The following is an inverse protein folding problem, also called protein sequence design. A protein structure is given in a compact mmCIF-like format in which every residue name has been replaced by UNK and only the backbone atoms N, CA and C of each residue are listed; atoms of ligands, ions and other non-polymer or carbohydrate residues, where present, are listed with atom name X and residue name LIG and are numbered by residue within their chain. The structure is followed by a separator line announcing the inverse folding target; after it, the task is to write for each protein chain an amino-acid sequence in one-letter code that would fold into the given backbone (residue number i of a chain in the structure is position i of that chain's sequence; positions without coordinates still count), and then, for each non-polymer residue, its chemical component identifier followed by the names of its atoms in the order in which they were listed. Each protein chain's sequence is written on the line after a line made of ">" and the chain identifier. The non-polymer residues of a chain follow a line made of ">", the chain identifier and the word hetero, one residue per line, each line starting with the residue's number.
data_IF_723592944909
#
_entry.id   IF_723592944909
#
_cell.length_a   1.000
_cell.length_b   1.000
_cell.length_c   1.000
_cell.angle_alpha   90.00
_cell.angle_beta   90.00
_cell.angle_gamma   90.00
#
_symmetry.space_group_name_H-M   'P 1'
#
loop_
_entity.id
_entity.type
_entity.pdbx_description
1 polymer ?
#
# COMPACT_ATOMS: atom_id res chain seq x y z
N UNK A 1 -22.58 14.08 -4.63
CA UNK A 1 -21.47 12.77 -5.45
C UNK A 1 -21.54 12.07 -4.22
N UNK A 2 -22.17 11.11 -3.79
CA UNK A 2 -21.69 9.85 -2.57
C UNK A 2 -20.32 9.29 -3.34
N UNK A 3 -19.13 9.31 -3.04
CA UNK A 3 -17.95 8.65 -2.83
C UNK A 3 -18.27 7.48 -1.98
N UNK A 4 -18.90 6.34 -2.10
CA UNK A 4 -18.86 4.70 -1.69
C UNK A 4 -17.46 4.28 -1.38
N UNK A 5 -17.10 4.29 -0.25
CA UNK A 5 -15.99 3.27 -0.14
C UNK A 5 -15.77 2.29 -0.71
N UNK A 6 -15.01 2.28 -1.94
CA UNK A 6 -14.57 0.84 -2.18
C UNK A 6 -12.86 0.76 -0.86
N UNK A 7 -13.55 -0.16 -0.05
CA UNK A 7 -11.79 -1.05 0.41
C UNK A 7 -11.75 -1.62 -0.56
N UNK A 8 -10.52 -1.47 -1.23
CA UNK A 8 -9.91 -2.27 -2.30
C UNK A 8 -9.38 -3.55 -1.86
N UNK A 9 -9.86 -4.41 -2.92
CA UNK A 9 -9.30 -6.19 -2.59
C UNK A 9 -7.19 -6.13 -3.52
N UNK A 10 -6.65 -4.61 -2.72
CA UNK A 10 -5.22 -4.81 -2.62
C UNK A 10 -4.20 -5.90 -1.84
N UNK A 11 -5.39 -6.14 -0.90
CA UNK A 11 -4.59 -7.22 0.61
C UNK A 11 -4.84 -8.71 -0.66
N UNK A 12 -5.69 -9.16 -1.03
CA UNK A 12 -5.37 -10.26 -1.51
C UNK A 12 -4.09 -10.17 -2.75
N UNK A 13 -3.86 -8.70 -3.40
CA UNK A 13 -2.86 -8.76 -4.76
C UNK A 13 -1.77 -8.57 -3.66
N UNK A 14 -1.53 -8.17 -2.82
CA UNK A 14 0.04 -7.52 -1.98
C UNK A 14 0.22 -8.66 -1.70
N UNK A 15 -0.70 -9.59 -0.90
CA UNK A 15 -0.15 -10.77 -0.17
C UNK A 15 -0.13 -11.97 -1.43
N UNK A 16 -0.32 -12.09 -2.52
CA UNK A 16 -0.33 -13.13 -3.52
C UNK A 16 1.45 -12.77 -3.93
N UNK A 17 1.76 -11.29 -3.88
CA UNK A 17 2.86 -10.76 -4.14
C UNK A 17 4.33 -11.03 -2.88
N UNK A 18 3.47 -11.28 -1.24
CA UNK A 18 4.80 -11.71 -0.54
C UNK A 18 4.35 -13.30 -0.16
N UNK A 19 3.80 -14.13 -0.49
CA UNK A 19 2.82 -15.54 -0.35
C UNK A 19 4.45 -16.24 -1.24
N UNK A 20 5.38 -15.75 -2.52
CA UNK A 20 5.87 -16.02 -3.43
C UNK A 20 7.32 -16.23 -2.59
N UNK A 21 7.70 -16.20 -1.20
CA UNK A 21 8.22 -16.15 -0.47
C UNK A 21 7.97 -16.68 0.72
N UNK A 22 7.28 -16.48 1.61
CA UNK A 22 6.41 -17.05 2.89
C UNK A 22 5.13 -17.41 3.17
N UNK A 23 5.01 -19.01 2.88
CA UNK A 23 3.04 -18.71 2.70
C UNK A 23 2.60 -18.50 4.20
N UNK A 24 2.12 -17.52 4.37
CA UNK A 24 0.76 -17.59 5.27
C UNK A 24 -0.44 -16.41 4.66
N UNK A 25 -1.10 -16.78 4.28
CA UNK A 25 -2.84 -16.12 4.13
C UNK A 25 -3.34 -15.72 5.32
N UNK A 26 -3.12 -14.00 5.22
CA UNK A 26 -3.77 -13.33 6.12
C UNK A 26 -4.41 -12.55 5.81
N UNK A 27 -6.24 -13.08 5.83
CA UNK A 27 -7.29 -12.33 5.33
C UNK A 27 -8.40 -13.04 6.54
N UNK A 28 -8.86 -12.86 7.35
CA UNK A 28 -10.10 -12.19 8.09
C UNK A 28 -9.93 -12.32 9.86
N UNK A 29 -10.44 -10.96 10.21
CA UNK A 29 -10.87 -10.45 11.28
C UNK A 29 -11.10 -11.43 12.24
N UNK A 30 -10.51 -12.35 12.49
CA UNK A 30 -10.23 -13.09 14.42
C UNK A 30 -9.11 -12.79 14.72
N UNK A 31 -8.74 -12.27 16.23
CA UNK A 31 -7.47 -12.70 17.22
C UNK A 31 -6.31 -13.42 16.50
N UNK A 32 -5.20 -12.43 16.19
CA UNK A 32 -4.27 -13.64 16.12
C UNK A 32 -3.73 -12.92 17.65
N UNK A 33 -3.37 -14.09 18.33
CA UNK A 33 -2.70 -14.76 19.02
C UNK A 33 -1.47 -15.26 18.85
N UNK A 34 -0.31 -14.59 18.78
CA UNK A 34 1.28 -14.93 19.02
C UNK A 34 1.33 -16.46 19.47
N UNK A 35 1.25 -17.64 19.29
CA UNK A 35 1.85 -19.07 19.88
C UNK A 35 3.23 -18.96 19.70
N UNK A 36 3.59 -18.47 20.83
CA UNK A 36 4.86 -18.60 20.91
C UNK A 36 5.18 -20.53 21.69
N UNK A 37 5.84 -21.26 20.50
CA UNK A 37 6.64 -22.38 21.12
C UNK A 37 8.21 -22.09 20.82
N UNK A 38 9.27 -21.82 21.41
CA UNK A 38 10.36 -21.88 21.00
C UNK A 38 11.00 -23.12 20.71
N UNK A 39 11.58 -23.19 19.52
CA UNK A 39 12.26 -24.23 18.58
C UNK A 39 13.90 -24.44 19.63
N UNK A 40 13.88 -25.37 20.18
CA UNK A 40 14.82 -26.68 20.78
C UNK A 40 16.27 -26.53 19.39
N UNK A 41 17.19 -26.05 19.42
CA UNK A 41 18.47 -26.60 18.87
C UNK A 41 18.80 -28.20 18.82
N UNK A 42 18.36 -28.94 17.68
CA UNK A 42 19.23 -29.96 17.96
C UNK A 42 20.30 -30.05 16.59
N UNK A 43 21.86 -29.80 16.71
CA UNK A 43 22.46 -29.91 15.69
C UNK A 43 22.46 -31.98 14.77
N UNK A 44 23.05 -32.00 13.84
CA UNK A 44 24.31 -33.21 13.33
C UNK A 44 23.95 -32.79 12.05
N UNK A 45 25.21 -32.70 11.17
CA UNK A 45 26.66 -33.01 10.87
C UNK A 45 25.91 -33.44 9.13
N UNK A 46 26.76 -32.93 8.20
CA UNK A 46 27.35 -33.96 7.17
C UNK A 46 26.47 -34.64 6.09
N UNK A 47 26.83 -34.58 5.12
CA UNK A 47 27.85 -35.60 4.13
C UNK A 47 27.98 -34.59 2.88
N UNK A 48 29.22 -34.21 2.23
CA UNK A 48 29.51 -33.62 0.74
C UNK A 48 29.21 -34.98 -0.04
N UNK A 49 28.95 -34.84 -1.24
CA UNK A 49 29.40 -35.13 -2.68
C UNK A 49 29.89 -34.47 -4.19
N UNK A 50 30.72 -33.85 -4.33
CA UNK A 50 31.52 -33.97 -5.64
C UNK A 50 30.77 -35.04 -6.50
N UNK A 51 30.54 -34.63 -7.97
CA UNK A 51 30.88 -35.13 -9.10
C UNK A 51 30.38 -34.31 -10.54
N UNK A 52 31.24 -33.63 -10.88
CA UNK A 52 31.43 -33.87 -12.47
C UNK A 52 30.59 -33.37 -13.60
N UNK A 53 31.69 -32.00 -14.16
CA UNK A 53 31.75 -31.40 -15.33
C UNK A 53 31.32 -32.39 -16.64
N UNK A 54 30.62 -31.97 -17.56
CA UNK A 54 30.50 -32.83 -19.35
C UNK A 54 30.00 -31.86 -20.05
N UNK A 55 30.98 -31.49 -20.91
CA UNK A 55 31.30 -30.23 -21.20
C UNK A 55 30.56 -30.99 -23.12
N UNK A 56 29.73 -30.22 -23.48
CA UNK A 56 29.12 -30.61 -25.11
C UNK A 56 28.98 -28.95 -25.79
N UNK A 57 29.51 -28.83 -26.75
CA UNK A 57 30.06 -27.43 -27.86
C UNK A 57 28.45 -27.27 -28.33
N UNK A 58 28.55 -26.00 -28.34
CA UNK A 58 27.62 -24.96 -29.11
C UNK A 58 27.55 -24.92 -30.61
N UNK A 59 26.37 -24.68 -31.75
CA UNK A 59 26.35 -24.15 -32.95
C UNK A 59 26.45 -23.20 -32.78
N UNK A 60 27.13 -22.17 -33.32
CA UNK A 60 27.50 -21.15 -33.95
C UNK A 60 26.03 -20.23 -34.62
N UNK A 61 25.34 -19.89 -34.63
CA UNK A 61 24.95 -19.05 -35.57
C UNK A 61 24.99 -17.88 -36.01
N UNK A 62 25.84 -17.01 -37.01
CA UNK A 62 25.86 -15.41 -37.48
C UNK A 62 24.97 -15.16 -37.66
N UNK A 63 24.19 -14.14 -37.21
CA UNK A 63 23.11 -13.40 -37.81
C UNK A 63 23.81 -12.16 -37.92
N UNK A 64 24.43 -11.75 -39.12
CA UNK A 64 24.58 -10.07 -39.14
C UNK A 64 23.92 -9.17 -39.79
N UNK A 65 23.33 -8.04 -38.95
CA UNK A 65 22.33 -7.24 -38.83
C UNK A 65 22.99 -5.66 -39.76
N UNK A 66 22.80 -5.47 -41.03
CA UNK A 66 22.56 -5.15 -41.36
C UNK A 66 22.38 -3.53 -41.07
N UNK A 67 23.10 -2.59 -40.79
CA UNK A 67 23.25 -1.25 -40.47
C UNK A 67 22.43 0.07 -40.95
N UNK A 68 21.16 -0.53 -41.00
CA UNK A 68 20.23 1.04 -41.90
C UNK A 68 20.45 1.99 -41.26
N UNK A 69 20.56 3.02 -41.96
CA UNK A 69 20.83 4.74 -41.82
C UNK A 69 19.77 5.22 -41.68
N UNK A 70 18.65 5.79 -40.55
CA UNK A 70 18.12 6.52 -40.29
C UNK A 70 18.49 7.79 -40.37
N UNK A 71 18.06 8.40 -41.11
CA UNK A 71 18.70 10.08 -41.58
C UNK A 71 17.13 11.07 -41.72
N UNK A 72 16.97 11.69 -40.35
CA UNK A 72 16.47 12.98 -40.41
C UNK A 72 15.14 12.78 -39.62
N UNK A 73 14.98 13.19 -38.17
CA UNK A 73 15.16 14.81 -38.55
C UNK A 73 15.63 15.65 -37.26
N UNK A 74 16.60 16.47 -36.80
CA UNK A 74 17.04 16.97 -35.73
C UNK A 74 16.23 17.92 -34.60
N UNK A 75 16.21 17.33 -33.61
CA UNK A 75 15.36 17.74 -32.11
C UNK A 75 15.86 19.20 -31.91
N UNK A 76 15.23 20.25 -31.86
CA UNK A 76 15.75 21.32 -31.84
C UNK A 76 16.44 21.39 -29.94
N UNK A 77 17.71 22.18 -30.04
CA UNK A 77 18.72 22.23 -29.29
C UNK A 77 17.80 23.44 -28.25
N UNK A 78 17.66 23.14 -27.05
CA UNK A 78 17.36 23.67 -26.08
C UNK A 78 18.66 24.52 -25.42
N UNK A 79 18.82 25.81 -25.90
CA UNK A 79 20.48 26.29 -24.91
C UNK A 79 20.20 26.38 -23.53
N UNK A 80 21.13 25.77 -22.95
CA UNK A 80 21.15 26.01 -21.58
C UNK A 80 21.89 27.55 -21.50
N UNK A 81 21.33 28.33 -20.49
CA UNK A 81 21.28 29.36 -19.94
C UNK A 81 21.50 29.35 -18.70
N UNK A 82 22.36 29.23 -17.83
CA UNK A 82 22.11 29.42 -16.27
C UNK A 82 21.82 31.03 -16.06
N UNK A 83 20.86 31.34 -15.61
CA UNK A 83 20.55 33.03 -14.98
C UNK A 83 20.15 31.69 -13.51
N UNK A 84 20.79 32.01 -12.67
CA UNK A 84 20.36 32.53 -11.05
C UNK A 84 19.65 33.69 -10.79
N UNK A 85 18.20 33.28 -10.65
CA UNK A 85 16.83 34.26 -9.90
C UNK A 85 16.52 33.33 -8.37
N UNK A 86 16.94 34.80 -7.49
CA UNK A 86 16.56 34.53 -6.20
C UNK A 86 15.23 34.91 -6.18
N UNK A 87 13.98 33.93 -5.97
CA UNK A 87 12.64 33.86 -6.42
C UNK A 87 12.14 33.97 -4.34
N UNK A 88 11.50 34.79 -3.64
CA UNK A 88 11.60 34.98 -2.80
C UNK A 88 10.86 33.60 -1.91
N UNK A 89 10.59 33.40 -0.53
CA UNK A 89 10.23 32.48 0.47
C UNK A 89 8.55 32.91 -0.02
N UNK A 90 7.38 32.06 -0.51
CA UNK A 90 6.10 32.73 -0.39
C UNK A 90 5.70 31.60 0.51
N UNK A 91 5.42 32.06 2.09
CA UNK A 91 4.72 31.74 2.82
C UNK A 91 3.29 31.03 2.80
N UNK A 92 3.44 29.34 2.08
CA UNK A 92 2.22 29.37 1.89
C UNK A 92 1.68 28.52 3.14
N UNK A 93 0.26 29.14 3.53
CA UNK A 93 -0.25 29.33 4.81
C UNK A 93 -1.27 28.57 3.83
N UNK A 94 -1.55 26.68 4.54
CA UNK A 94 -2.16 25.40 4.73
C UNK A 94 -4.00 26.61 5.26
N UNK A 95 -4.85 27.03 4.58
CA UNK A 95 -5.75 27.40 5.44
C UNK A 95 -6.96 25.58 4.77
N UNK A 96 -6.69 24.89 6.72
CA UNK A 96 -8.05 24.22 6.47
C UNK A 96 -9.24 24.13 6.77
N UNK A 97 -9.87 24.16 5.76
CA UNK A 97 -11.38 24.24 5.93
C UNK A 97 -12.29 23.53 6.85
N UNK A 98 -11.84 23.73 8.60
CA UNK A 98 -12.86 23.62 9.47
C UNK A 98 -14.17 23.73 9.22
N UNK A 99 -15.22 23.18 9.15
CA UNK A 99 -16.61 23.57 9.52
C UNK A 99 -16.69 23.61 10.63
N UNK A 100 -16.83 24.94 11.06
CA UNK A 100 -16.96 25.13 12.70
C UNK A 100 -18.51 25.49 12.66
N UNK A 101 -19.19 24.47 13.09
CA UNK A 101 -20.59 24.74 13.81
C UNK A 101 -20.54 25.64 15.11
N UNK A 102 -20.99 26.88 14.98
CA UNK A 102 -21.09 27.37 16.56
C UNK A 102 -21.87 27.15 17.47
N UNK A 103 -21.18 26.13 18.25
CA UNK A 103 -22.14 25.84 19.68
C UNK A 103 -21.54 26.85 20.52
N UNK A 104 -23.15 27.88 20.77
CA UNK A 104 -23.00 28.74 22.03
C UNK A 104 -22.84 27.97 23.67
N UNK A 105 -21.57 28.10 23.95
CA UNK A 105 -21.22 27.56 25.17
C UNK A 105 -21.64 28.83 26.53
N UNK A 106 -22.81 27.65 27.24
CA UNK A 106 -23.20 28.13 28.31
C UNK A 106 -21.91 27.81 29.43
N UNK A 107 -21.17 28.65 29.95
CA UNK A 107 -20.45 28.13 31.21
C UNK A 107 -21.27 28.01 32.79
N UNK A 108 -20.96 26.76 33.28
CA UNK A 108 -21.81 26.29 34.57
C UNK A 108 -20.30 25.29 35.11
N UNK A 109 -20.19 26.14 36.31
CA UNK A 109 -19.39 25.36 37.64
C UNK A 109 -18.22 24.46 37.43
N UNK A 110 -17.36 25.12 38.17
CA UNK A 110 -16.38 24.50 39.21
C UNK A 110 -17.23 23.69 39.97
N UNK A 111 -16.59 22.96 40.77
CA UNK A 111 -16.86 21.81 42.04
C UNK A 111 -17.61 20.47 41.65
N UNK A 112 -17.08 19.85 40.48
CA UNK A 112 -17.21 18.39 40.53
C UNK A 112 -16.00 16.93 40.73
N UNK A 113 -14.83 17.41 40.74
CA UNK A 113 -13.72 16.31 40.11
C UNK A 113 -13.32 15.43 41.25
N UNK A 114 -13.96 15.75 43.09
CA UNK A 114 -13.74 14.94 44.08
C UNK A 114 -14.74 13.91 43.61
N UNK A 115 -15.78 13.91 43.33
CA UNK A 115 -16.84 13.02 43.28
C UNK A 115 -16.84 11.57 42.64
N UNK A 116 -16.03 12.27 41.31
CA UNK A 116 -16.44 11.18 40.01
C UNK A 116 -14.69 10.19 40.39
N UNK A 117 -14.06 11.04 41.19
CA UNK A 117 -12.83 10.17 40.92
C UNK A 117 -13.15 9.03 42.16
N UNK A 118 -13.77 8.50 43.35
CA UNK A 118 -14.28 8.25 44.44
C UNK A 118 -15.28 7.33 43.12
N UNK A 119 -15.47 7.71 42.36
CA UNK A 119 -16.96 6.93 41.22
C UNK A 119 -16.08 5.82 40.69
N UNK A 120 -15.07 6.00 39.85
CA UNK A 120 -14.27 5.11 39.30
C UNK A 120 -13.49 4.06 39.49
N UNK A 121 -12.99 4.30 40.81
CA UNK A 121 -12.42 3.18 41.43
C UNK A 121 -13.02 1.85 42.03
N UNK A 122 -14.08 2.31 41.84
CA UNK A 122 -15.38 0.90 42.26
C UNK A 122 -15.66 0.49 41.57
N UNK A 123 -15.90 1.01 40.01
CA UNK A 123 -15.94 0.28 38.90
C UNK A 123 -15.53 -1.34 38.43
N UNK A 124 -16.07 -1.79 37.95
CA UNK A 124 -15.65 -3.40 37.35
C UNK A 124 -15.21 -3.02 36.27
N UNK A 125 -14.12 -3.66 35.46
CA UNK A 125 -13.94 -3.74 34.47
C UNK A 125 -14.78 -3.43 32.82
N UNK A 126 -15.35 -3.87 32.83
CA UNK A 126 -16.37 -4.42 32.16
C UNK A 126 -17.70 -2.58 31.72
N UNK A 127 -17.91 -1.86 33.33
CA UNK A 127 -18.35 -0.56 33.45
C UNK A 127 -16.92 0.66 33.15
N UNK A 128 -16.29 0.49 33.31
CA UNK A 128 -15.04 0.74 32.85
C UNK A 128 -15.22 1.08 31.13
N UNK A 129 -15.11 -0.09 30.53
CA UNK A 129 -14.49 -0.37 29.30
C UNK A 129 -15.97 0.59 28.32
N UNK A 130 -17.22 0.40 29.06
CA UNK A 130 -18.32 0.94 28.33
C UNK A 130 -18.38 2.65 28.31
N UNK A 131 -17.59 2.55 30.22
CA UNK A 131 -17.67 4.53 30.05
C UNK A 131 -16.84 4.95 29.07
N UNK A 132 -15.35 4.36 28.62
CA UNK A 132 -14.46 4.78 27.56
C UNK A 132 -14.96 5.07 26.31
N UNK A 133 -15.96 3.93 26.03
CA UNK A 133 -16.37 4.01 24.60
C UNK A 133 -17.45 4.99 24.11
N UNK A 134 -18.44 5.26 25.67
CA UNK A 134 -19.42 6.29 25.45
C UNK A 134 -18.70 7.57 25.47
N UNK A 135 -17.41 8.00 26.02
CA UNK A 135 -16.48 8.81 26.06
C UNK A 135 -16.15 9.21 24.71
N UNK A 136 -15.58 7.98 24.04
CA UNK A 136 -14.82 8.17 22.89
C UNK A 136 -16.03 8.69 21.71
N UNK A 137 -17.32 8.28 21.87
CA UNK A 137 -18.12 8.44 20.93
C UNK A 137 -18.40 10.27 21.37
N UNK A 138 -18.27 10.46 22.13
CA UNK A 138 -18.58 11.82 22.36
C UNK A 138 -17.33 12.82 22.06
N UNK A 139 -16.34 11.57 21.81
CA UNK A 139 -15.29 13.34 21.68
C UNK A 139 -14.65 13.51 23.38
N UNK A 140 -14.92 12.69 24.18
CA UNK A 140 -14.22 13.55 25.73
C UNK A 140 -13.23 13.09 25.97
N UNK A 141 -12.07 13.64 25.16
CA UNK A 141 -10.46 13.59 25.25
C UNK A 141 -10.49 13.15 26.51
N UNK A 142 -10.41 14.39 27.47
CA UNK A 142 -10.04 15.45 28.74
C UNK A 142 -10.12 14.00 29.95
N UNK A 143 -11.43 13.64 29.50
CA UNK A 143 -12.52 12.61 30.97
C UNK A 143 -11.76 11.00 30.21
N UNK A 144 -11.49 10.68 29.14
CA UNK A 144 -11.04 9.99 28.96
C UNK A 144 -9.25 9.82 29.84
N UNK A 145 -8.65 11.08 28.92
CA UNK A 145 -7.41 10.72 30.02
C UNK A 145 -7.44 10.58 31.08
N UNK A 146 -7.98 11.16 32.22
CA UNK A 146 -8.40 10.95 33.54
C UNK A 146 -8.54 9.97 34.26
N UNK A 147 -9.33 9.65 32.96
CA UNK A 147 -10.11 8.04 33.82
C UNK A 147 -8.89 6.68 33.35
N UNK A 148 -8.37 6.99 32.15
CA UNK A 148 -6.93 6.06 31.98
C UNK A 148 -5.72 6.19 33.24
N UNK A 149 -5.72 7.74 33.52
CA UNK A 149 -4.78 7.86 34.73
C UNK A 149 -5.19 7.33 35.73
N UNK A 150 -6.31 7.04 35.91
CA UNK A 150 -7.06 6.87 37.44
C UNK A 150 -7.02 5.36 37.28
N UNK A 151 -7.15 4.46 36.39
CA UNK A 151 -7.23 3.37 35.98
C UNK A 151 -5.21 2.63 36.02
N UNK A 152 -4.83 3.38 35.63
CA UNK A 152 -3.05 3.39 35.48
C UNK A 152 -2.85 3.25 37.22
N UNK A 153 -3.24 4.44 37.89
CA UNK A 153 -2.64 4.38 39.50
C UNK A 153 -3.17 3.25 40.06
N UNK A 154 -4.67 2.86 40.08
CA UNK A 154 -5.01 1.77 40.46
C UNK A 154 -5.02 0.49 40.08
N UNK A 155 -4.32 0.02 39.08
CA UNK A 155 -4.05 -0.71 38.40
C UNK A 155 -5.04 -1.70 37.89
N UNK A 156 -6.00 -1.07 37.21
CA UNK A 156 -7.79 -1.26 36.81
C UNK A 156 -7.25 -1.57 35.61
N UNK A 157 -7.83 -3.05 34.92
CA UNK A 157 -7.67 -3.32 33.85
C UNK A 157 -8.51 -2.83 32.96
N UNK A 158 -8.58 -2.21 31.61
CA UNK A 158 -9.43 -2.23 30.70
C UNK A 158 -8.96 -3.08 29.64
N UNK A 159 -9.84 -3.72 28.99
CA UNK A 159 -10.03 -4.72 27.81
C UNK A 159 -9.52 -4.47 27.01
N UNK A 160 -8.46 -5.79 26.35
CA UNK A 160 -7.22 -5.47 25.05
C UNK A 160 -8.58 -4.93 23.57
N UNK A 161 -9.87 -5.02 23.81
CA UNK A 161 -10.39 -4.69 22.75
C UNK A 161 -11.09 -3.18 22.80
N UNK A 162 -10.98 -2.67 23.82
CA UNK A 162 -11.16 -1.11 24.25
C UNK A 162 -9.75 -0.39 24.00
N UNK A 163 -8.56 -0.08 24.47
CA UNK A 163 -7.57 -0.31 24.24
C UNK A 163 -7.58 -0.16 22.58
N UNK A 164 -7.43 -1.31 21.93
CA UNK A 164 -6.83 -1.62 20.43
C UNK A 164 -8.45 -0.25 19.90
N UNK A 165 -9.68 -0.13 20.12
CA UNK A 165 -10.29 1.04 19.84
C UNK A 165 -9.67 2.29 19.88
N UNK A 166 -8.94 3.36 21.34
CA UNK A 166 -8.79 3.96 21.50
C UNK A 166 -6.68 4.68 20.98
N UNK A 167 -6.23 3.12 20.58
CA UNK A 167 -4.92 3.35 20.02
C UNK A 167 -5.60 3.74 18.51
N UNK A 168 -6.21 3.05 17.65
CA UNK A 168 -6.58 3.42 16.83
C UNK A 168 -7.27 4.48 16.17
N UNK A 169 -7.87 4.76 17.25
CA UNK A 169 -8.94 6.44 16.72
C UNK A 169 -7.84 7.40 17.54
N UNK A 170 -6.85 7.48 18.80
CA UNK A 170 -5.53 8.33 18.29
C UNK A 170 -4.49 8.45 17.47
N UNK A 171 -4.25 7.16 16.83
CA UNK A 171 -3.35 7.45 15.95
C UNK A 171 -3.39 7.69 14.79
N UNK A 172 -5.15 7.76 14.24
CA UNK A 172 -5.63 8.43 12.79
C UNK A 172 -5.87 9.60 13.04
N UNK A 173 -5.78 10.23 14.16
CA UNK A 173 -6.38 11.07 14.16
C UNK A 173 -5.40 12.40 14.95
N UNK A 174 -3.97 11.51 14.61
CA UNK A 174 -2.70 12.03 14.88
C UNK A 174 -2.27 12.73 16.45
N UNK A 175 -2.92 12.07 17.41
CA UNK A 175 -2.81 12.64 18.93
C UNK A 175 -1.46 11.49 19.59
N UNK A 176 -0.65 12.00 19.24
CA UNK A 176 0.76 11.38 19.49
C UNK A 176 0.35 11.29 21.09
N UNK A 177 0.42 12.62 22.14
CA UNK A 177 0.51 12.43 23.85
C UNK A 177 -0.37 11.32 24.00
N UNK A 178 -1.60 11.45 23.55
CA UNK A 178 -3.00 10.36 23.92
C UNK A 178 -1.91 8.94 23.92
N UNK A 179 -1.35 8.59 22.37
CA UNK A 179 -0.86 7.34 22.46
C UNK A 179 0.28 7.14 23.17
N UNK A 180 0.89 7.92 23.83
CA UNK A 180 2.11 7.55 24.50
C UNK A 180 1.16 7.41 26.10
N UNK A 181 0.62 8.06 26.38
CA UNK A 181 -0.24 7.44 27.75
C UNK A 181 -1.01 6.62 27.21
N UNK A 182 -1.26 6.15 26.39
CA UNK A 182 -2.02 4.49 26.54
C UNK A 182 -1.14 3.56 26.71
N UNK A 183 0.50 3.68 25.92
CA UNK A 183 1.60 3.44 26.26
C UNK A 183 2.30 2.95 27.45
N UNK A 184 2.28 4.00 27.94
CA UNK A 184 2.47 3.84 29.96
C UNK A 184 1.67 3.46 30.63
N UNK A 185 0.45 3.26 30.27
CA UNK A 185 -0.64 2.53 30.65
C UNK A 185 -0.49 1.20 30.56
N UNK A 186 -0.13 0.16 29.40
CA UNK A 186 0.03 -0.93 29.54
C UNK A 186 1.18 -1.46 29.67
N UNK A 187 2.26 -0.53 29.70
CA UNK A 187 3.33 -0.81 30.29
C UNK A 187 3.55 -1.07 32.06
N UNK A 188 2.30 -0.38 32.61
CA UNK A 188 2.32 -0.31 33.94
C UNK A 188 1.47 -1.61 34.67
N UNK A 189 0.22 -1.65 33.93
CA UNK A 189 -1.03 -2.82 34.33
C UNK A 189 -1.17 -3.83 33.62
N UNK A 190 -0.51 -3.83 32.33
CA UNK A 190 -0.13 -4.67 31.77
C UNK A 190 0.99 -5.19 30.92
N UNK A 191 2.59 -5.29 31.57
CA UNK A 191 3.46 -5.48 31.14
C UNK A 191 3.88 -6.52 29.89
N UNK A 192 3.03 -7.72 29.97
CA UNK A 192 3.07 -8.87 29.04
C UNK A 192 2.53 -8.62 27.49
N UNK A 193 1.70 -7.85 27.55
CA UNK A 193 0.61 -7.18 26.22
C UNK A 193 1.21 -6.28 25.56
N UNK A 194 2.47 -5.27 26.54
CA UNK A 194 3.21 -4.29 26.61
C UNK A 194 3.95 -4.33 25.36
N UNK A 195 4.64 -5.48 25.91
CA UNK A 195 5.55 -6.81 25.51
C UNK A 195 5.45 -7.21 24.23
N UNK A 196 4.64 -7.94 24.03
CA UNK A 196 3.79 -8.81 22.72
C UNK A 196 3.44 -8.24 21.91
N UNK A 197 2.79 -6.72 21.93
CA UNK A 197 2.46 -5.78 20.91
C UNK A 197 3.53 -5.03 20.50
N UNK A 198 5.35 -5.27 20.66
CA UNK A 198 6.25 -3.99 20.59
C UNK A 198 6.12 -3.08 20.51
N UNK A 199 5.60 -2.80 22.32
CA UNK A 199 5.56 -1.49 22.75
C UNK A 199 4.22 -0.93 22.48
N UNK A 200 3.56 -1.23 21.32
CA UNK A 200 2.64 -0.32 20.61
C UNK A 200 3.14 0.66 20.05
N UNK A 201 4.13 0.95 19.46
CA UNK A 201 5.02 1.63 18.75
C UNK A 201 4.46 2.36 17.34
N UNK A 202 4.44 0.66 16.47
CA UNK A 202 3.47 1.10 15.22
C UNK A 202 2.01 2.21 15.53
N UNK A 203 1.30 2.54 16.45
CA UNK A 203 0.42 3.25 16.98
C UNK A 203 0.89 4.79 17.62
N UNK A 204 1.75 4.92 17.79
CA UNK A 204 3.04 6.11 17.61
C UNK A 204 3.22 6.71 16.48
N UNK A 205 4.10 5.72 15.85
CA UNK A 205 4.69 5.85 14.53
C UNK A 205 3.19 6.51 13.10
N UNK A 206 2.45 5.45 13.53
CA UNK A 206 0.91 5.90 12.81
C UNK A 206 0.64 7.39 13.17
N UNK A 207 0.27 7.92 14.47
CA UNK A 207 -0.07 8.79 14.89
C UNK A 207 1.32 10.17 14.47
N UNK A 208 2.29 9.70 14.39
CA UNK A 208 3.13 11.02 13.85
C UNK A 208 2.82 11.19 12.54
N UNK A 209 2.93 10.41 11.63
CA UNK A 209 2.60 10.42 10.63
C UNK A 209 1.39 11.42 9.89
N UNK A 210 0.27 11.01 10.40
CA UNK A 210 -1.10 11.56 10.02
C UNK A 210 -1.34 13.10 11.02
N UNK A 211 0.10 13.16 11.87
CA UNK A 211 0.06 14.54 12.31
C UNK A 211 0.46 15.56 11.36
N UNK A 212 1.70 14.93 10.19
CA UNK A 212 2.24 15.63 9.15
C UNK A 212 3.95 15.06 9.90
N UNK A 213 4.41 14.79 10.50
CA UNK A 213 5.19 14.20 10.69
C UNK A 213 5.74 13.49 10.55
N UNK A 214 5.92 12.96 8.85
CA UNK A 214 6.06 11.46 8.59
C UNK A 214 7.76 11.24 8.60
N UNK A 215 8.36 12.05 8.86
CA UNK A 215 10.17 11.56 8.75
C UNK A 215 9.84 11.28 10.49
N UNK A 216 9.16 11.81 11.31
CA UNK A 216 9.51 11.09 12.77
C UNK A 216 8.47 9.17 12.42
N UNK A 217 7.65 9.57 12.14
CA UNK A 217 6.52 8.08 12.09
C UNK A 217 7.74 7.35 11.32
N UNK A 218 8.12 7.41 10.28
CA UNK A 218 8.80 5.96 9.23
C UNK A 218 10.09 5.81 10.52
N UNK A 219 11.14 7.14 11.16
CA UNK A 219 11.94 6.78 11.55
C UNK A 219 11.73 5.17 12.65
N UNK A 220 10.61 6.11 13.75
CA UNK A 220 10.13 4.62 14.61
C UNK A 220 9.93 3.23 14.14
N UNK A 221 9.22 3.30 12.80
CA UNK A 221 9.26 2.23 12.28
C UNK A 221 10.52 1.50 11.89
N UNK A 222 11.34 2.15 11.10
CA UNK A 222 12.44 1.50 11.04
C UNK A 222 13.38 1.31 12.21
N UNK A 223 13.31 2.01 13.35
CA UNK A 223 14.03 1.12 14.72
C UNK A 223 13.28 -0.14 15.27
N UNK A 224 11.56 0.47 15.13
CA UNK A 224 10.56 -1.07 15.66
C UNK A 224 11.09 -2.66 14.28
N UNK A 225 11.28 -2.38 13.46
CA UNK A 225 11.41 -2.95 12.29
C UNK A 225 12.85 -3.94 12.43
N UNK A 226 13.47 -2.68 13.39
CA UNK A 226 14.91 -3.57 13.34
C UNK A 226 15.14 -4.10 14.72
N UNK A 227 13.88 -3.28 16.15
CA UNK A 227 13.93 -4.17 17.55
C UNK A 227 13.48 -5.56 17.20
N UNK A 228 12.62 -5.83 16.74
CA UNK A 228 11.33 -6.71 16.60
C UNK A 228 11.11 -7.38 15.89
N UNK A 229 11.88 -8.30 15.21
CA UNK A 229 12.19 -9.29 14.04
C UNK A 229 10.78 -10.00 13.71
N UNK A 230 9.96 -10.59 14.92
CA UNK A 230 9.11 -11.68 15.00
C UNK A 230 7.82 -10.27 14.58
N UNK A 231 8.13 -9.54 14.73
CA UNK A 231 6.90 -8.41 14.13
C UNK A 231 7.14 -7.97 12.22
N UNK A 232 8.07 -7.88 12.12
CA UNK A 232 8.21 -7.54 10.87
C UNK A 232 6.92 -7.77 9.60
N UNK A 233 6.26 -8.57 9.85
CA UNK A 233 4.98 -8.96 8.88
C UNK A 233 3.88 -8.12 9.09
N UNK A 234 3.53 -7.81 10.56
CA UNK A 234 2.89 -7.01 10.81
C UNK A 234 3.42 -5.07 10.76
N UNK A 235 4.56 -4.95 10.93
CA UNK A 235 5.04 -3.39 10.06
C UNK A 235 4.90 -3.60 8.82
N UNK A 236 5.23 -4.37 8.14
CA UNK A 236 4.58 -4.39 6.79
C UNK A 236 3.65 -3.88 6.20
N UNK A 237 2.28 -4.11 6.84
CA UNK A 237 0.99 -4.01 6.64
C UNK A 237 0.83 -2.42 7.33
N UNK A 238 1.60 -1.58 8.35
CA UNK A 238 1.37 -0.89 9.16
C UNK A 238 2.35 0.49 7.40
N UNK A 239 2.72 -0.36 7.11
CA UNK A 239 3.60 0.49 5.81
C UNK A 239 2.88 0.95 4.73
N UNK A 240 2.43 -0.33 4.23
CA UNK A 240 1.50 -0.29 3.17
C UNK A 240 0.54 0.36 3.68
N UNK A 241 -0.24 0.70 4.74
CA UNK A 241 -1.31 1.87 5.21
C UNK A 241 -0.84 3.03 5.06
N UNK A 242 0.41 3.42 5.40
CA UNK A 242 0.54 4.95 5.70
C UNK A 242 1.41 5.37 4.06
N UNK A 243 1.57 4.37 3.48
CA UNK A 243 2.07 4.57 1.63
C UNK A 243 1.08 5.26 1.15
N UNK A 244 -0.45 4.03 1.56
CA UNK A 244 -1.55 4.30 0.77
C UNK A 244 -2.41 5.85 1.00
N UNK A 245 -2.12 5.81 2.33
CA UNK A 245 -3.18 6.91 2.90
C UNK A 245 -2.09 8.74 2.27
N UNK A 246 -0.57 8.43 2.23
CA UNK A 246 0.82 9.51 1.92
C UNK A 246 -0.13 10.25 0.02
N UNK A 247 -0.35 8.69 -0.26
CA UNK A 247 -0.75 8.77 -1.99
C UNK A 247 -2.12 9.27 -2.13
N UNK A 248 -2.78 8.87 -1.40
CA UNK A 248 -4.36 9.28 -1.19
C UNK A 248 -4.20 10.99 -0.89
N UNK A 249 -3.80 11.29 0.27
CA UNK A 249 -3.86 12.43 0.83
C UNK A 249 -2.95 13.42 -0.55
N UNK A 250 -2.27 12.81 -1.02
CA UNK A 250 -1.19 13.90 -2.42
C UNK A 250 -0.24 14.48 -1.83
N UNK A 251 0.28 14.17 -0.79
CA UNK A 251 1.45 15.16 -0.09
C UNK A 251 2.93 15.00 -0.46
N UNK A 252 3.21 15.54 -1.30
CA UNK A 252 4.22 15.72 -2.36
C UNK A 252 5.60 15.45 -1.24
N UNK A 253 5.49 16.28 -0.12
CA UNK A 253 6.48 15.75 0.68
C UNK A 253 6.68 15.23 1.33
N UNK A 254 5.47 14.56 1.49
CA UNK A 254 5.28 13.16 2.55
C UNK A 254 6.31 11.87 1.31
N UNK A 255 5.45 11.75 0.32
CA UNK A 255 6.12 10.93 -0.65
C UNK A 255 7.62 10.94 -0.87
N UNK A 256 8.10 11.87 -0.91
CA UNK A 256 9.75 12.42 -1.09
C UNK A 256 10.15 11.47 0.19
N UNK A 257 9.70 11.89 1.24
CA UNK A 257 9.87 11.23 2.31
C UNK A 257 10.17 9.74 2.63
N UNK A 258 8.73 9.30 1.89
CA UNK A 258 8.78 7.62 2.05
C UNK A 258 9.38 7.07 0.76
N UNK A 259 9.84 7.95 -0.38
CA UNK A 259 10.56 7.19 -1.35
C UNK A 259 12.08 7.06 -0.39
N UNK A 260 12.93 7.97 0.14
CA UNK A 260 14.02 7.34 0.88
C UNK A 260 14.04 6.66 2.18
N UNK A 261 12.89 6.39 2.39
CA UNK A 261 12.71 5.35 3.73
C UNK A 261 12.42 4.06 3.02
N UNK A 262 11.81 3.86 1.88
CA UNK A 262 11.57 2.36 1.37
C UNK A 262 12.85 2.04 0.57
N UNK A 263 13.55 3.13 0.53
CA UNK A 263 14.81 2.39 -0.59
C UNK A 263 15.94 1.80 0.48
N UNK A 264 16.24 3.49 1.83
CA UNK A 264 16.42 2.66 2.82
C UNK A 264 15.78 1.06 3.61
N UNK A 265 14.79 1.31 3.48
CA UNK A 265 14.60 -0.24 4.08
C UNK A 265 14.66 -1.65 3.02
N UNK A 266 15.03 -1.28 1.78
CA UNK A 266 15.33 -2.30 0.75
C UNK A 266 17.04 -2.71 0.95
N UNK A 267 17.16 -1.74 1.37
CA UNK A 267 18.92 -1.69 1.37
C UNK A 267 19.26 -2.07 2.90
N UNK A 268 18.90 -1.95 3.93
CA UNK A 268 19.16 -2.30 4.66
C UNK A 268 18.65 -3.67 5.48
N UNK A 269 17.58 -3.72 5.38
CA UNK A 269 17.26 -5.12 6.07
C UNK A 269 16.83 -6.54 4.74
N UNK A 270 17.62 -5.61 3.30
CA UNK A 270 16.74 -6.61 1.85
C UNK A 270 15.42 -7.07 1.83
N UNK A 271 14.53 -6.05 2.61
CA UNK A 271 12.80 -6.06 2.54
C UNK A 271 12.39 -5.50 1.58
N UNK A 272 12.38 -6.08 0.30
CA UNK A 272 11.93 -5.25 -0.22
C UNK A 272 10.46 -5.06 -0.63
N UNK A 273 9.52 -5.63 0.08
CA UNK A 273 8.43 -5.16 0.27
C UNK A 273 7.43 -4.07 0.03
N UNK A 274 8.23 -2.85 1.19
CA UNK A 274 7.54 -1.62 1.20
C UNK A 274 8.38 -1.05 -0.34
N UNK A 275 8.80 -1.28 -0.76
CA UNK A 275 9.61 -0.55 -2.13
C UNK A 275 8.42 -0.98 -3.58
N UNK A 276 7.98 -2.68 -3.25
CA UNK A 276 7.44 -2.92 -4.50
C UNK A 276 6.01 -1.87 -3.71
N UNK A 277 5.27 -1.90 -2.72
CA UNK A 277 4.23 -1.54 -2.38
C UNK A 277 4.22 0.56 -2.74
N UNK A 278 4.99 0.65 -2.29
CA UNK A 278 5.47 2.22 -2.96
C UNK A 278 5.06 2.32 -4.48
N UNK A 279 5.99 1.71 -5.13
CA UNK A 279 6.36 1.44 -6.68
C UNK A 279 4.81 1.27 -6.95
N UNK A 280 4.40 0.37 -6.77
CA UNK A 280 3.09 -0.50 -7.62
C UNK A 280 1.43 0.93 -7.15
N UNK A 281 1.68 1.52 -5.88
CA UNK A 281 0.37 2.45 -5.63
C UNK A 281 0.80 3.50 -6.69
N UNK A 282 2.05 4.00 -6.40
CA UNK A 282 2.48 5.33 -7.69
C UNK A 282 2.49 5.08 -9.08
N UNK A 283 2.58 4.09 -9.52
CA UNK A 283 2.38 3.63 -11.13
C UNK A 283 1.07 3.48 -11.38
N UNK A 284 -0.04 2.81 -10.60
CA UNK A 284 -1.13 2.19 -10.80
C UNK A 284 -2.28 4.04 -10.34
N UNK A 285 -1.41 4.70 -9.71
CA UNK A 285 -2.54 6.05 -9.53
C UNK A 285 -2.54 6.65 -10.72
N UNK A 286 -3.58 7.46 -11.37
CA UNK A 286 -3.90 8.49 -12.11
C UNK A 286 -3.29 9.50 -12.19
N UNK A 287 -2.79 10.30 -11.28
CA UNK A 287 -2.02 11.31 -10.45
C UNK A 287 -0.39 10.96 -11.58
N UNK A 288 -0.29 12.12 -12.65
CA UNK A 288 1.30 12.32 -13.39
C UNK A 288 2.52 12.75 -12.29
N UNK A 289 2.43 13.14 -11.09
CA UNK A 289 3.28 13.09 -10.43
C UNK A 289 3.89 12.01 -9.34
N UNK A 290 3.18 11.25 -9.05
CA UNK A 290 2.94 10.02 -8.57
C UNK A 290 3.74 8.80 -9.91
N UNK A 291 3.19 8.85 -10.73
CA UNK A 291 3.35 8.48 -12.24
C UNK A 291 4.75 8.68 -12.02
N UNK A 292 5.63 9.59 -12.10
CA UNK A 292 6.42 10.09 -12.60
C UNK A 292 7.59 9.63 -11.18
N UNK A 293 6.80 9.63 -10.02
CA UNK A 293 7.59 8.96 -9.20
C UNK A 293 7.99 7.57 -9.00
N UNK A 294 7.08 7.31 -9.63
CA UNK A 294 7.50 5.39 -9.93
C UNK A 294 8.09 4.85 -11.07
N UNK A 295 8.63 5.68 -12.05
CA UNK A 295 9.62 5.40 -13.06
C UNK A 295 10.96 6.12 -12.48
N UNK A 296 11.01 7.08 -11.63
CA UNK A 296 12.21 7.24 -11.11
C UNK A 296 12.94 6.18 -10.18
N UNK A 297 11.71 5.86 -9.18
CA UNK A 297 12.36 4.47 -8.46
C UNK A 297 12.41 3.40 -9.68
N UNK A 298 11.88 3.18 -10.60
CA UNK A 298 12.18 2.22 -11.25
C UNK A 298 13.85 2.51 -11.62
N UNK A 299 13.93 3.71 -12.56
CA UNK A 299 15.29 3.95 -12.79
C UNK A 299 16.20 3.63 -11.66
N UNK A 300 16.04 4.42 -10.58
CA UNK A 300 17.40 4.11 -9.49
C UNK A 300 17.37 2.77 -8.54
N UNK A 301 16.53 1.78 -9.17
CA UNK A 301 16.56 0.77 -8.20
C UNK A 301 16.60 -0.81 -9.21
N UNK A 302 17.83 -1.55 -9.37
CA UNK A 302 17.80 -2.26 -10.12
C UNK A 302 16.89 -3.79 -9.65
N UNK A 303 17.46 -3.32 -8.03
CA UNK A 303 16.30 -4.64 -7.14
C UNK A 303 15.02 -4.40 -8.13
N UNK A 304 14.17 -3.29 -7.87
CA UNK A 304 13.32 -2.87 -8.68
C UNK A 304 12.68 -3.50 -9.65
N UNK A 305 13.65 -3.29 -10.83
CA UNK A 305 13.67 -3.91 -11.92
C UNK A 305 13.73 -5.21 -12.01
N UNK A 306 14.06 -5.99 -11.24
CA UNK A 306 14.39 -7.46 -11.29
C UNK A 306 12.52 -7.89 -10.99
N UNK A 307 12.20 -7.32 -9.63
CA UNK A 307 11.26 -7.86 -9.02
C UNK A 307 9.76 -7.21 -10.14
N UNK A 308 9.48 -6.42 -10.68
CA UNK A 308 8.99 -5.55 -11.86
C UNK A 308 8.58 -6.45 -12.93
N UNK A 309 10.09 -7.34 -13.38
CA UNK A 309 10.24 -8.09 -14.53
C UNK A 309 9.43 -9.51 -13.88
N UNK A 310 9.55 -9.81 -13.10
CA UNK A 310 9.34 -11.07 -12.82
C UNK A 310 7.82 -11.17 -12.13
N UNK A 311 7.22 -10.02 -11.86
CA UNK A 311 6.07 -9.65 -11.91
C UNK A 311 4.92 -9.18 -12.39
N UNK A 312 5.20 -8.66 -13.64
CA UNK A 312 4.57 -7.94 -14.31
C UNK A 312 3.30 -8.60 -14.82
N UNK A 313 3.36 -9.45 -15.68
CA UNK A 313 2.23 -10.28 -15.54
C UNK A 313 1.16 -10.13 -14.83
N UNK A 314 1.26 -10.46 -13.45
CA UNK A 314 0.78 -10.21 -12.23
C UNK A 314 -0.17 -9.01 -12.06
N UNK A 315 1.04 -8.21 -12.28
CA UNK A 315 0.31 -6.64 -11.88
C UNK A 315 -0.55 -6.17 -13.22
N UNK A 316 -0.13 -6.82 -14.13
CA UNK A 316 -1.08 -6.42 -15.17
C UNK A 316 -2.19 -6.72 -14.97
N UNK A 317 -2.77 -8.22 -14.62
CA UNK A 317 -3.83 -8.92 -14.79
C UNK A 317 -4.76 -8.03 -13.28
N UNK A 318 -4.36 -7.71 -12.45
CA UNK A 318 -4.84 -6.85 -11.42
C UNK A 318 -4.87 -5.62 -11.71
N UNK A 319 -4.59 -4.95 -12.49
CA UNK A 319 -5.10 -3.32 -12.40
C UNK A 319 -5.74 -3.36 -13.72
N UNK A 320 -5.83 -4.64 -14.77
CA UNK A 320 -6.87 -4.37 -15.47
C UNK A 320 -8.31 -4.92 -15.07
N UNK A 321 -8.19 -5.52 -14.16
CA UNK A 321 -9.01 -6.08 -13.18
C UNK A 321 -10.19 -4.38 -12.31
N UNK A 322 -9.01 -3.65 -12.41
CA UNK A 322 -9.89 -2.30 -12.38
C UNK A 322 -10.33 -1.43 -13.32
N UNK A 323 -9.86 -2.01 -14.22
CA UNK A 323 -10.44 -1.18 -15.77
C UNK A 323 -9.18 -0.49 -15.91
N UNK A 324 -8.11 -0.40 -15.56
CA UNK A 324 -6.82 0.99 -15.76
C UNK A 324 -5.89 0.68 -16.83
N UNK A 325 -6.23 -0.01 -18.18
CA UNK A 325 -5.63 -0.07 -19.41
C UNK A 325 -4.57 0.62 -19.23
N UNK A 326 -4.72 1.78 -18.94
CA UNK A 326 -3.13 3.11 -19.11
C UNK A 326 -2.59 2.72 -18.12
N UNK A 327 -2.42 2.26 -16.89
CA UNK A 327 -1.34 1.75 -16.18
C UNK A 327 -0.79 0.30 -16.91
N UNK A 328 -1.00 -0.37 -17.56
CA UNK A 328 -0.84 -1.33 -18.00
C UNK A 328 0.28 -0.93 -19.32
N UNK A 329 -0.47 0.12 -20.29
CA UNK A 329 0.36 0.63 -21.38
C UNK A 329 1.56 1.29 -20.96
N UNK A 330 1.49 2.12 -19.49
CA UNK A 330 2.93 2.51 -19.26
C UNK A 330 4.03 1.42 -18.79
N UNK A 331 3.51 0.41 -18.29
CA UNK A 331 4.36 -0.14 -17.96
C UNK A 331 5.01 -1.73 -19.11
N UNK A 332 4.42 -1.75 -20.08
CA UNK A 332 4.64 -1.95 -21.79
C UNK A 332 5.77 -1.46 -21.80
N UNK A 333 5.40 0.25 -21.87
CA UNK A 333 6.49 1.36 -21.86
C UNK A 333 7.91 0.97 -21.30
N UNK A 334 7.33 1.20 -19.96
CA UNK A 334 8.83 0.54 -19.33
C UNK A 334 9.80 -0.46 -19.30
N UNK A 335 8.80 -1.82 -19.48
CA UNK A 335 9.08 -2.99 -20.44
C UNK A 335 10.14 -2.60 -21.37
N UNK A 336 9.86 -2.29 -22.03
CA UNK A 336 10.33 -1.86 -23.63
C UNK A 336 11.92 -0.86 -23.31
N UNK A 337 11.99 0.30 -22.12
CA UNK A 337 12.53 0.96 -21.76
C UNK A 337 13.82 0.25 -21.15
N UNK A 338 13.70 -0.67 -20.71
CA UNK A 338 14.42 -1.31 -20.08
C UNK A 338 14.36 -2.72 -20.58
N UNK A 339 14.39 -3.04 -21.59
CA UNK A 339 14.89 -4.43 -23.02
C UNK A 339 14.77 -5.64 -21.97
N UNK A 340 12.97 -5.66 -21.67
CA UNK A 340 12.77 -6.82 -21.32
C UNK A 340 11.75 -7.75 -21.84
N UNK A 341 12.31 -7.99 -22.83
CA UNK A 341 11.45 -7.96 -24.23
C UNK A 341 10.44 -9.00 -23.84
N UNK A 342 11.16 -10.09 -23.24
CA UNK A 342 10.50 -11.28 -22.78
C UNK A 342 8.90 -11.43 -21.88
N UNK A 343 9.22 -10.17 -21.24
CA UNK A 343 8.16 -9.99 -20.07
C UNK A 343 7.29 -8.49 -20.67
N UNK A 344 7.61 -7.69 -21.68
CA UNK A 344 6.55 -7.31 -22.32
C UNK A 344 5.57 -7.87 -23.44
N UNK A 345 5.88 -8.96 -23.83
CA UNK A 345 5.21 -10.04 -24.53
C UNK A 345 4.29 -10.45 -24.08
N UNK A 346 4.68 -11.23 -22.72
CA UNK A 346 3.59 -11.45 -21.76
C UNK A 346 2.82 -11.00 -21.39
N UNK A 347 2.72 -9.91 -20.90
CA UNK A 347 2.04 -8.36 -20.45
C UNK A 347 1.14 -7.96 -22.09
N UNK A 348 1.47 -8.12 -23.01
CA UNK A 348 1.04 -7.99 -24.23
C UNK A 348 0.06 -8.52 -24.80
N UNK A 349 0.00 -9.98 -24.43
CA UNK A 349 -0.64 -11.18 -24.20
C UNK A 349 -1.95 -10.73 -23.49
N UNK A 350 -1.35 -10.57 -22.35
CA UNK A 350 -2.26 -10.15 -21.42
C UNK A 350 -3.73 -9.16 -21.55
N UNK A 351 -3.23 -7.93 -22.34
CA UNK A 351 -3.92 -6.84 -22.65
C UNK A 351 -4.39 -6.98 -23.56
N UNK A 352 -4.06 -8.00 -25.01
CA UNK A 352 -5.03 -8.41 -25.80
C UNK A 352 -6.39 -9.40 -25.47
N UNK A 353 -5.43 -10.14 -24.76
CA UNK A 353 -6.80 -11.05 -23.93
C UNK A 353 -7.88 -10.16 -23.55
N UNK A 354 -7.89 -9.32 -22.61
CA UNK A 354 -8.91 -8.16 -22.06
C UNK A 354 -9.45 -7.69 -22.85
N UNK A 355 -8.47 -6.95 -23.95
CA UNK A 355 -9.43 -6.04 -25.23
C UNK A 355 -10.44 -6.86 -25.33
N UNK A 356 -9.91 -8.31 -26.12
CA UNK A 356 -10.43 -9.24 -27.06
C UNK A 356 -12.12 -9.62 -25.96
N UNK A 357 -11.74 -9.85 -24.98
CA UNK A 357 -13.02 -10.19 -23.80
C UNK A 357 -13.85 -9.34 -24.06
N UNK A 358 -13.73 -7.75 -23.82
CA UNK A 358 -14.31 -6.61 -24.10
C UNK A 358 -14.99 -6.26 -25.45
N UNK A 359 -14.67 -7.07 -26.40
CA UNK A 359 -15.07 -6.87 -27.80
C UNK A 359 -14.37 -5.55 -28.50
N UNK A 360 -13.05 -4.91 -27.63
CA UNK A 360 -12.41 -4.01 -27.87
C UNK A 360 -11.79 -3.91 -29.68
N UNK A 361 -11.73 -3.80 -30.69
CA UNK A 361 -11.88 -3.65 -32.30
C UNK A 361 -10.54 -3.30 -32.03
N UNK A 362 -10.39 -1.86 -31.52
CA UNK A 362 -9.57 -0.96 -32.00
C UNK A 362 -8.39 -0.92 -30.84
N UNK A 363 -8.59 -1.30 -29.70
CA UNK A 363 -7.60 -1.92 -29.34
C UNK A 363 -6.96 -3.17 -29.88
N UNK A 364 -7.21 -4.09 -30.08
CA UNK A 364 -6.90 -5.08 -30.71
C UNK A 364 -6.00 -5.09 -31.99
N UNK A 365 -6.59 -3.99 -32.86
CA UNK A 365 -5.92 -3.74 -34.31
C UNK A 365 -4.64 -2.87 -33.49
N UNK A 366 -4.77 -1.78 -32.68
CA UNK A 366 -3.96 -0.97 -32.14
C UNK A 366 -2.12 -2.35 -31.79
N UNK A 367 -2.73 -3.24 -30.98
CA UNK A 367 -2.25 -4.24 -30.51
C UNK A 367 -1.29 -4.89 -31.59
N UNK A 368 -1.93 -5.09 -32.70
CA UNK A 368 -1.64 -6.09 -33.83
C UNK A 368 -0.32 -5.43 -34.76
N UNK A 369 -0.80 -3.91 -35.09
CA UNK A 369 0.09 -3.42 -35.36
C UNK A 369 1.66 -2.51 -34.66
N UNK A 370 1.18 -2.51 -33.34
CA UNK A 370 2.31 -2.50 -32.62
C UNK A 370 3.88 -3.85 -32.31
N UNK A 371 2.80 -5.20 -33.11
CA UNK A 371 3.63 -6.41 -32.71
C UNK A 371 4.07 -6.55 -33.96
N UNK A 372 3.82 -5.87 -35.07
CA UNK A 372 4.02 -5.65 -36.96
C UNK A 372 5.56 -5.19 -36.07
N UNK A 373 5.24 -3.97 -36.00
CA UNK A 373 6.29 -2.55 -36.03
C UNK A 373 7.59 -3.40 -35.08
N UNK A 374 7.51 -4.29 -34.00
CA UNK A 374 8.45 -4.35 -33.10
C UNK A 374 8.57 -5.97 -33.48
N UNK A 375 7.76 -6.67 -34.66
CA UNK A 375 8.40 -8.30 -35.03
C UNK A 375 7.75 -8.91 -34.02
N UNK A 376 6.77 -8.88 -33.54
CA UNK A 376 6.70 -10.26 -32.35
C UNK A 376 5.28 -10.63 -33.01
N UNK A 377 4.45 -11.65 -32.40
CA UNK A 377 3.70 -12.39 -33.10
C UNK A 377 2.89 -12.92 -32.08
N UNK A 378 1.99 -12.71 -31.81
CA UNK A 378 1.09 -13.24 -30.88
C UNK A 378 -0.03 -14.78 -31.02
N UNK A 379 0.31 -15.01 -30.19
CA UNK A 379 -0.12 -16.58 -29.88
C UNK A 379 -1.20 -17.22 -30.76
N UNK A 380 -1.51 -18.01 -31.67
CA UNK A 380 -2.25 -18.48 -32.79
C UNK A 380 -3.67 -18.86 -31.98
N UNK A 381 -3.75 -18.96 -31.34
CA UNK A 381 -4.86 -19.07 -30.65
C UNK A 381 -5.90 -17.60 -30.05
N UNK A 382 -5.00 -16.64 -29.68
CA UNK A 382 -5.15 -15.35 -29.61
C UNK A 382 -5.42 -14.57 -31.28
N UNK A 383 -5.05 -15.19 -32.12
CA UNK A 383 -5.32 -14.41 -33.38
C UNK A 383 -6.79 -14.80 -34.02
N UNK A 384 -6.46 -16.58 -33.73
CA UNK A 384 -8.16 -16.82 -34.46
C UNK A 384 -9.20 -16.55 -33.55
N UNK A 385 -9.02 -15.77 -32.21
CA UNK A 385 -10.21 -15.40 -31.19
C UNK A 385 -10.06 -14.20 -32.03
N UNK A 386 -9.28 -13.19 -32.74
CA UNK A 386 -9.59 -12.19 -33.02
C UNK A 386 -10.00 -12.25 -34.14
N UNK A 387 -9.58 -13.01 -35.06
CA UNK A 387 -10.65 -13.36 -36.58
C UNK A 387 -11.70 -13.48 -36.04
N UNK A 388 -12.34 -14.68 -35.37
CA UNK A 388 -13.90 -15.27 -35.50
C UNK A 388 -14.46 -13.72 -34.63
N UNK A 389 -14.16 -13.06 -33.95
CA UNK A 389 -14.40 -11.58 -33.86
C UNK A 389 -14.92 -10.85 -34.66
N UNK A 390 -13.59 -10.83 -35.61
CA UNK A 390 -13.95 -9.63 -37.24
C UNK A 390 -15.02 -10.35 -37.96
N UNK A 391 -15.36 -11.65 -37.75
CA UNK A 391 -16.52 -12.40 -38.80
C UNK A 391 -17.60 -12.46 -37.98
N UNK A 392 -17.79 -12.61 -36.63
CA UNK A 392 -18.91 -12.51 -35.97
C UNK A 392 -19.58 -11.15 -35.55
N UNK A 393 -18.67 -9.80 -36.06
CA UNK A 393 -19.28 -8.41 -35.87
C UNK A 393 -20.21 -8.17 -36.44
N UNK A 394 -21.16 -9.12 -37.41
CA UNK A 394 -22.14 -8.85 -38.48
C UNK A 394 -23.06 -8.61 -37.01
N UNK A 395 -22.99 -7.11 -36.81
CA UNK A 395 -24.20 -6.44 -35.70
C UNK A 395 -25.06 -7.16 -34.74
N UNK A 396 -24.29 -7.04 -32.93
CA UNK A 396 -25.53 -6.54 -32.50
C UNK A 396 -25.76 -5.18 -32.06
N UNK A 397 -27.44 -5.29 -32.60
CA UNK A 397 -28.42 -4.23 -32.39
C UNK A 397 -28.10 -3.85 -30.83
N UNK A 398 -28.31 -3.39 -30.65
CA UNK A 398 -28.16 -2.29 -29.07
C UNK A 398 -27.13 -2.17 -28.36
N UNK A 399 -26.68 -1.09 -28.06
CA UNK A 399 -25.37 -0.42 -27.04
C UNK A 399 -26.24 -1.30 -25.68
N UNK A 400 -26.03 -1.93 -24.94
CA UNK A 400 -25.82 -1.83 -23.63
C UNK A 400 -26.10 -0.51 -22.82
N UNK A 401 -27.32 0.14 -22.92
CA UNK A 401 -27.63 1.22 -21.77
C UNK A 401 -27.04 0.43 -20.42
N UNK A 402 -26.24 1.68 -19.74
CA UNK A 402 -25.60 0.94 -18.51
C UNK A 402 -27.43 1.01 -17.51
N UNK A 403 -27.89 -0.38 -17.40
CA UNK A 403 -28.71 -0.94 -16.32
C UNK A 403 -28.85 -0.19 -15.41
N UNK A 404 -29.27 0.85 -14.72
CA UNK A 404 -29.68 1.50 -13.41
C UNK A 404 -29.73 -0.05 -13.01
N UNK A 405 -29.05 0.09 -11.45
CA UNK A 405 -29.05 -1.27 -10.80
C UNK A 405 -30.50 -0.74 -10.35
N UNK A 406 -31.45 -1.27 -10.62
CA UNK A 406 -33.20 -1.23 -9.87
C UNK A 406 -33.15 -2.28 -8.89
N UNK A 407 -32.90 -1.96 -7.58
CA UNK A 407 -32.48 -2.80 -6.35
C UNK A 407 -33.79 -3.78 -6.32
N UNK A 408 -33.74 -4.94 -6.71
CA UNK A 408 -35.03 -5.70 -6.15
C UNK A 408 -35.03 -5.98 -4.54
N UNK A 409 -35.96 -5.25 -4.04
CA UNK A 409 -36.25 -5.25 -2.47
C UNK A 409 -36.07 -6.81 -2.33
N UNK A 410 -34.75 -7.32 -1.95
CA UNK A 410 -34.94 -8.70 -0.95
C UNK A 410 -36.02 -8.41 0.46
N UNK A 411 -36.67 -9.12 0.43
CA UNK A 411 -37.51 -9.43 1.03
C UNK A 411 -36.97 -10.71 1.99
N UNK A 412 -36.37 -10.36 3.10
CA UNK A 412 -36.41 -11.12 4.18
C UNK A 412 -37.53 -11.82 4.82
N UNK A 413 -37.89 -13.22 4.62
CA UNK A 413 -38.58 -13.84 5.77
C UNK A 413 -38.32 -14.23 6.66
N UNK A 414 -38.75 -13.73 8.02
CA UNK A 414 -38.21 -13.81 9.38
C UNK A 414 -38.15 -15.42 9.36
#
# INVERSE_FOLDING_TARGET
>A
MNRNNLVFDSDAIMDQLADSDLGENFDNDNDWHPSGELPSFSSDDEDEQEARVSTVASPSLSNKWTRRQFIGKPMPTLISESTFLSVPLISFKFTYFKYVTHYVFTENHIDTETSKTKEYTEMSCEQIDNVILDLLARNKDKQITELIKTCSDYRKLVSENTLKKLFRSYSITGKTDKVILLQKYCSVVDPNLYKLNGEFMHYLAKAHCYKGNSEKGLSILSHCYKKYDGLRGFYRIIFRELIQDSVLNRSEATLVIFKKYVLEFSNKFDDNYPLICFWYICWSSTWFSDQMLANELLESSEKLQNIVRDKATTFSINILREYNDDAVLRLLQSLLKYKMMSDYVKVLQVLFGYKLRNRDLRGCREIILNCEALGLSLPADQQGQYIRLLIDNKLPNEKPTPSKIVSKDFKLRF
#
